data_IF_613838520570
#
_entry.id   IF_613838520570
#
_cell.length_a   1.000
_cell.length_b   1.000
_cell.length_c   1.000
_cell.angle_alpha   90.00
_cell.angle_beta   90.00
_cell.angle_gamma   90.00
#
_symmetry.space_group_name_H-M   'P 1'
#
loop_
_entity.id
_entity.type
_entity.pdbx_description
1 polymer ?
#
# COMPACT_ATOMS: atom_id res chain seq x y z
N UNK A 1 -50.01 33.88 -23.69
CA UNK A 1 -48.87 34.32 -23.78
C UNK A 1 -48.55 33.98 -22.08
N UNK A 2 -49.08 33.90 -21.42
CA UNK A 2 -49.24 33.30 -20.06
C UNK A 2 -48.59 31.85 -19.69
N UNK A 3 -49.77 31.29 -20.22
CA UNK A 3 -49.47 29.51 -20.63
C UNK A 3 -48.31 29.17 -21.32
N UNK A 4 -47.84 29.76 -22.28
CA UNK A 4 -46.24 29.63 -22.68
C UNK A 4 -45.34 29.56 -22.21
N UNK A 5 -45.14 30.68 -21.37
CA UNK A 5 -44.42 31.25 -20.54
C UNK A 5 -43.96 30.46 -19.13
N UNK A 6 -45.33 30.03 -18.37
CA UNK A 6 -45.56 28.84 -17.81
C UNK A 6 -45.16 27.80 -17.71
N UNK A 7 -45.00 27.23 -18.94
CA UNK A 7 -44.70 26.06 -19.78
C UNK A 7 -42.90 26.11 -19.93
N UNK A 8 -42.57 27.22 -20.32
CA UNK A 8 -41.09 27.37 -20.42
C UNK A 8 -40.61 27.40 -18.97
N UNK A 9 -40.83 27.77 -17.63
CA UNK A 9 -40.75 27.66 -16.69
C UNK A 9 -40.45 26.68 -16.07
N UNK A 10 -41.48 25.90 -16.02
CA UNK A 10 -41.53 24.55 -15.81
C UNK A 10 -40.95 23.66 -16.50
N UNK A 11 -40.10 23.63 -17.71
CA UNK A 11 -39.00 23.05 -18.51
C UNK A 11 -37.80 23.75 -18.37
N UNK A 12 -37.73 24.49 -17.76
CA UNK A 12 -36.35 25.10 -17.15
C UNK A 12 -36.16 24.77 -15.63
N UNK A 13 -37.20 24.49 -14.84
CA UNK A 13 -37.12 24.03 -13.66
C UNK A 13 -37.04 22.83 -13.40
N UNK A 14 -37.47 21.63 -14.49
CA UNK A 14 -37.75 20.78 -14.02
C UNK A 14 -35.90 19.82 -14.62
N UNK A 15 -35.20 20.84 -15.48
CA UNK A 15 -33.79 20.75 -15.99
C UNK A 15 -33.01 20.74 -14.57
N UNK A 16 -33.30 21.78 -13.83
CA UNK A 16 -32.18 22.54 -12.90
C UNK A 16 -32.12 21.24 -11.59
N UNK A 17 -33.44 20.36 -11.45
CA UNK A 17 -33.47 19.34 -10.80
C UNK A 17 -33.21 18.44 -10.97
N UNK A 18 -32.78 18.18 -11.94
CA UNK A 18 -32.19 16.56 -12.51
C UNK A 18 -30.65 17.06 -12.36
N UNK A 19 -29.83 18.29 -12.54
CA UNK A 19 -28.75 18.64 -12.67
C UNK A 19 -28.19 18.42 -10.88
N UNK A 20 -29.31 19.05 -10.34
CA UNK A 20 -28.81 19.03 -8.58
C UNK A 20 -28.87 17.21 -8.23
N UNK A 21 -29.56 16.71 -8.38
CA UNK A 21 -29.59 15.33 -8.25
C UNK A 21 -28.59 14.18 -8.97
N UNK A 22 -28.46 14.86 -10.32
CA UNK A 22 -27.20 14.05 -10.25
C UNK A 22 -26.12 14.27 -9.52
N UNK A 23 -25.47 15.81 -9.03
CA UNK A 23 -24.68 16.04 -8.74
C UNK A 23 -24.58 15.24 -7.22
N UNK A 24 -25.65 15.27 -6.44
CA UNK A 24 -25.53 14.75 -5.35
C UNK A 24 -25.62 13.00 -5.60
N UNK A 25 -25.94 12.59 -6.56
CA UNK A 25 -26.04 10.84 -6.91
C UNK A 25 -24.57 10.95 -7.16
N UNK A 26 -23.87 11.74 -8.06
CA UNK A 26 -21.90 11.23 -8.32
C UNK A 26 -21.24 11.70 -6.80
N UNK A 27 -22.18 12.59 -6.19
CA UNK A 27 -21.12 12.97 -4.39
C UNK A 27 -21.34 11.50 -3.59
N UNK A 28 -22.39 11.19 -3.64
CA UNK A 28 -22.93 10.15 -2.67
C UNK A 28 -22.21 9.04 -3.44
N UNK A 29 -22.06 8.18 -4.50
CA UNK A 29 -21.44 7.45 -4.81
C UNK A 29 -19.39 7.29 -4.64
N UNK A 30 -18.93 8.72 -4.89
CA UNK A 30 -17.79 8.66 -4.38
C UNK A 30 -17.61 8.14 -2.46
N UNK A 31 -18.37 8.97 -2.05
CA UNK A 31 -18.46 8.81 -0.51
C UNK A 31 -18.57 7.30 -0.33
N UNK A 32 -19.74 6.49 -0.88
CA UNK A 32 -19.86 5.49 -0.82
C UNK A 32 -18.86 4.51 -0.89
N UNK A 33 -18.12 4.85 -2.02
CA UNK A 33 -16.85 3.87 -2.61
C UNK A 33 -16.04 4.39 -1.73
N UNK A 34 -15.25 5.31 -1.01
CA UNK A 34 -14.84 5.43 -0.08
C UNK A 34 -14.79 4.56 1.08
N UNK A 35 -16.37 5.28 1.94
CA UNK A 35 -16.38 4.42 2.84
C UNK A 35 -16.55 2.96 3.08
N UNK A 36 -16.62 2.08 1.75
CA UNK A 36 -17.27 0.74 1.90
C UNK A 36 -15.27 0.10 1.14
N UNK A 37 -14.57 0.77 0.47
CA UNK A 37 -12.88 0.55 0.57
C UNK A 37 -11.97 0.77 1.30
N UNK A 38 -12.30 1.49 2.33
CA UNK A 38 -11.74 2.21 3.87
C UNK A 38 -11.04 1.25 4.56
N UNK A 39 -11.19 -0.08 4.09
CA UNK A 39 -10.88 -1.29 4.68
C UNK A 39 -9.48 -2.14 3.95
N UNK A 40 -8.93 -1.11 3.57
CA UNK A 40 -7.34 -1.08 2.65
C UNK A 40 -6.25 -1.00 3.47
N UNK A 41 -5.58 -1.01 3.99
CA UNK A 41 -4.48 -0.42 5.08
C UNK A 41 -3.70 0.66 4.57
N UNK A 42 -3.77 0.94 3.62
CA UNK A 42 -1.94 1.77 3.11
C UNK A 42 -2.63 3.02 2.30
N UNK A 43 -3.83 3.64 2.72
CA UNK A 43 -3.67 5.00 2.23
C UNK A 43 -3.40 5.97 3.06
N UNK A 44 -2.33 6.61 3.02
CA UNK A 44 -1.62 7.85 3.48
C UNK A 44 -2.87 8.68 3.93
N UNK A 45 -2.91 9.65 4.88
CA UNK A 45 -4.37 10.60 5.43
C UNK A 45 -3.67 11.38 4.09
N UNK A 46 -3.00 12.13 3.34
CA UNK A 46 -3.14 13.26 2.55
C UNK A 46 -3.78 12.71 1.25
N UNK A 47 -3.42 11.75 0.82
CA UNK A 47 -3.91 11.40 -0.27
C UNK A 47 -5.47 11.04 0.08
N UNK A 48 -6.18 10.42 1.02
CA UNK A 48 -7.29 10.52 1.08
C UNK A 48 -7.66 11.93 1.46
N UNK A 49 -7.65 13.01 2.37
CA UNK A 49 -8.00 14.18 1.80
C UNK A 49 -7.89 14.93 0.41
N UNK A 50 -7.08 15.02 -0.17
CA UNK A 50 -7.25 15.17 -1.58
C UNK A 50 -8.52 14.54 -2.23
N UNK A 51 -8.54 13.23 -2.66
CA UNK A 51 -9.80 12.32 -2.93
C UNK A 51 -10.76 12.56 -2.48
N UNK A 52 -11.15 12.63 -0.97
CA UNK A 52 -12.60 12.67 0.23
C UNK A 52 -12.65 14.28 -0.46
N UNK A 53 -12.25 15.17 -0.31
CA UNK A 53 -12.67 16.58 -0.07
C UNK A 53 -12.37 17.72 -1.18
N UNK A 54 -10.90 17.38 -1.32
CA UNK A 54 -10.15 18.55 -2.71
C UNK A 54 -11.56 18.12 -4.68
N UNK A 55 -11.70 17.48 -4.50
CA UNK A 55 -11.63 16.14 -5.59
C UNK A 55 -13.44 16.74 -5.93
N UNK A 56 -14.44 15.66 -4.78
CA UNK A 56 -15.45 16.60 -4.44
C UNK A 56 -16.30 17.76 -4.64
N UNK A 57 -15.51 18.67 -4.17
CA UNK A 57 -15.64 20.03 -3.94
C UNK A 57 -15.36 20.59 -5.59
N UNK A 58 -14.62 20.48 -5.70
CA UNK A 58 -13.98 20.98 -7.01
C UNK A 58 -14.63 20.66 -8.56
N UNK A 59 -15.08 19.36 -8.16
CA UNK A 59 -16.48 19.08 -9.48
C UNK A 59 -17.90 19.52 -9.34
N UNK A 60 -18.24 19.56 -7.79
CA UNK A 60 -19.08 20.54 -7.55
C UNK A 60 -19.40 21.61 -7.85
N UNK A 61 -18.32 22.38 -7.46
CA UNK A 61 -17.94 23.80 -8.12
C UNK A 61 -18.26 24.10 -9.75
N UNK A 62 -17.39 22.99 -10.11
CA UNK A 62 -17.73 22.47 -11.86
C UNK A 62 -18.60 22.91 -12.68
N UNK A 63 -19.67 21.79 -11.85
CA UNK A 63 -20.92 21.37 -12.77
C UNK A 63 -22.42 22.64 -11.83
N UNK A 64 -21.82 23.47 -10.67
CA UNK A 64 -22.53 24.90 -10.58
C UNK A 64 -22.02 25.45 -11.83
N UNK A 65 -20.65 26.07 -12.30
CA UNK A 65 -20.57 27.03 -12.88
C UNK A 65 -20.62 26.67 -14.20
N UNK A 66 -20.57 25.72 -15.48
CA UNK A 66 -20.65 25.37 -16.62
C UNK A 66 -21.79 24.96 -17.12
N UNK A 67 -22.30 25.96 -17.91
CA UNK A 67 -23.64 25.98 -18.68
C UNK A 67 -23.95 24.64 -19.44
N UNK A 68 -22.77 24.21 -19.80
CA UNK A 68 -22.69 23.48 -21.70
C UNK A 68 -22.39 22.19 -21.74
N UNK A 69 -23.24 21.65 -22.77
CA UNK A 69 -22.42 20.55 -23.06
C UNK A 69 -21.31 19.92 -23.13
N UNK A 70 -20.34 20.55 -23.38
CA UNK A 70 -18.42 20.12 -22.84
C UNK A 70 -18.47 19.71 -21.71
N UNK A 71 -19.29 20.41 -20.56
CA UNK A 71 -19.01 20.04 -19.04
C UNK A 71 -19.38 18.71 -19.08
N UNK A 72 -20.90 18.16 -19.58
CA UNK A 72 -21.04 16.86 -19.32
C UNK A 72 -20.32 15.42 -19.63
N UNK A 73 -19.77 16.23 -20.85
CA UNK A 73 -18.53 15.14 -21.68
C UNK A 73 -17.36 15.25 -20.66
N UNK A 74 -17.10 16.38 -20.57
CA UNK A 74 -15.53 16.01 -19.36
C UNK A 74 -15.65 15.29 -18.57
N UNK A 75 -17.22 15.68 -17.49
CA UNK A 75 -17.43 14.88 -16.42
C UNK A 75 -17.92 13.30 -16.41
N UNK A 76 -18.21 12.77 -17.96
CA UNK A 76 -18.57 11.12 -18.64
C UNK A 76 -17.17 10.76 -18.89
N UNK A 77 -15.63 11.88 -19.44
CA UNK A 77 -14.65 11.18 -19.49
C UNK A 77 -13.95 11.09 -18.11
N UNK A 78 -13.84 11.88 -17.13
CA UNK A 78 -13.36 11.82 -15.41
C UNK A 78 -14.22 10.76 -14.60
N UNK A 79 -15.88 10.33 -15.16
CA UNK A 79 -16.15 9.35 -14.14
C UNK A 79 -15.34 7.99 -15.10
N UNK A 80 -15.61 8.16 -16.41
CA UNK A 80 -14.73 6.47 -17.10
C UNK A 80 -13.71 6.57 -16.71
N UNK A 81 -12.80 7.79 -16.77
CA UNK A 81 -11.62 7.37 -16.29
C UNK A 81 -11.10 6.78 -14.58
N UNK A 82 -12.14 7.39 -13.62
CA UNK A 82 -12.04 6.90 -12.22
C UNK A 82 -12.47 5.17 -12.38
N UNK A 83 -13.61 5.46 -12.74
CA UNK A 83 -14.28 3.82 -12.64
C UNK A 83 -13.07 2.82 -13.50
N UNK A 84 -12.78 2.82 -14.45
CA UNK A 84 -11.28 2.40 -14.99
C UNK A 84 -10.12 2.04 -13.64
N UNK A 85 -9.86 3.32 -13.34
CA UNK A 85 -8.78 2.98 -11.88
C UNK A 85 -9.58 2.34 -10.74
N UNK A 86 -10.84 2.67 -10.48
CA UNK A 86 -11.47 1.34 -9.14
C UNK A 86 -11.15 -0.17 -9.89
N UNK A 87 -11.76 -0.17 -11.15
CA UNK A 87 -11.15 -1.85 -12.19
C UNK A 87 -9.90 -1.98 -11.79
N UNK A 88 -9.38 -1.25 -12.09
CA UNK A 88 -7.98 -1.73 -12.15
C UNK A 88 -7.43 -1.94 -10.64
N UNK A 89 -7.52 -1.04 -9.92
CA UNK A 89 -7.16 -1.18 -8.46
C UNK A 89 -7.71 -2.83 -7.73
N UNK A 90 -9.01 -2.96 -8.04
CA UNK A 90 -9.36 -4.00 -7.87
C UNK A 90 -9.36 -5.22 -8.13
N UNK A 91 -8.92 -5.39 -9.74
CA UNK A 91 -8.12 -6.47 -10.42
C UNK A 91 -6.53 -6.59 -9.80
N UNK A 92 -6.12 -5.66 -9.36
CA UNK A 92 -4.37 -6.10 -9.01
C UNK A 92 -4.86 -6.68 -7.28
N UNK A 93 -5.78 -5.93 -6.18
CA UNK A 93 -6.15 -6.70 -4.98
C UNK A 93 -6.71 -8.13 -5.32
N UNK A 94 -7.42 -8.10 -6.19
CA UNK A 94 -7.92 -9.58 -6.45
C UNK A 94 -7.12 -10.56 -7.40
N UNK A 95 -5.96 -9.78 -8.05
CA UNK A 95 -4.87 -11.05 -8.62
C UNK A 95 -3.37 -9.83 -8.53
N UNK A 96 -2.76 -11.07 -8.57
CA UNK A 96 -1.07 -10.49 -8.63
C UNK A 96 -0.73 -9.69 -10.11
N UNK A 97 -1.78 -9.57 -10.96
CA UNK A 97 -1.30 -8.95 -12.21
C UNK A 97 -1.48 -7.40 -12.44
N UNK A 98 0.00 -6.81 -11.75
CA UNK A 98 0.68 -5.83 -12.82
C UNK A 98 0.65 -5.70 -13.98
N UNK A 99 -0.11 -5.20 -14.78
CA UNK A 99 0.01 -4.67 -15.91
C UNK A 99 0.12 -3.45 -16.71
N UNK A 100 1.61 -2.99 -17.00
CA UNK A 100 1.94 -1.57 -16.92
C UNK A 100 1.09 -1.08 -18.42
N UNK A 101 0.39 -1.50 -19.03
CA UNK A 101 -0.28 -0.67 -20.29
C UNK A 101 -1.47 -0.31 -19.23
N UNK A 102 -1.92 -0.81 -18.97
CA UNK A 102 -3.31 -0.44 -18.34
C UNK A 102 -3.42 0.79 -17.38
N UNK A 103 -1.95 0.60 -16.78
CA UNK A 103 -1.70 1.99 -16.10
C UNK A 103 -1.31 3.21 -16.94
N UNK A 104 -0.88 3.30 -18.10
CA UNK A 104 -0.43 3.70 -19.09
C UNK A 104 -1.34 4.17 -19.48
N UNK A 105 -2.32 3.77 -20.35
CA UNK A 105 -3.98 4.72 -20.29
C UNK A 105 -4.67 5.10 -19.69
N UNK A 106 -4.78 4.68 -18.10
CA UNK A 106 -5.66 5.41 -17.40
C UNK A 106 -4.94 6.99 -16.48
N UNK A 107 -3.50 7.19 -16.71
CA UNK A 107 -2.93 8.12 -16.53
C UNK A 107 -3.09 9.24 -18.07
N UNK A 108 -2.89 8.47 -18.99
CA UNK A 108 -3.81 9.22 -20.21
C UNK A 108 -4.74 9.55 -19.89
N UNK A 109 -6.04 9.05 -20.06
CA UNK A 109 -7.51 9.31 -19.71
C UNK A 109 -7.26 10.65 -18.47
N UNK A 110 -6.84 10.52 -17.36
CA UNK A 110 -7.23 11.38 -16.47
C UNK A 110 -6.68 12.63 -16.69
N UNK A 111 -5.39 12.76 -17.98
CA UNK A 111 -4.69 13.90 -18.09
C UNK A 111 -5.67 14.57 -19.19
N UNK A 112 -6.24 13.64 -19.79
CA UNK A 112 -6.82 14.67 -21.18
C UNK A 112 -8.35 14.52 -20.39
N UNK A 113 -9.13 14.28 -19.49
CA UNK A 113 -10.00 14.53 -18.95
C UNK A 113 -9.66 15.90 -18.15
N UNK A 114 -8.53 15.94 -17.12
CA UNK A 114 -8.72 17.26 -16.90
C UNK A 114 -8.26 18.62 -17.89
N UNK A 115 -7.37 18.15 -19.05
CA UNK A 115 -7.61 19.18 -20.33
C UNK A 115 -8.77 19.47 -20.55
N UNK A 116 -9.41 18.69 -20.95
CA UNK A 116 -10.26 19.00 -22.01
C UNK A 116 -11.31 20.13 -20.50
N UNK A 117 -11.45 19.25 -19.43
CA UNK A 117 -11.91 20.45 -18.03
C UNK A 117 -11.94 21.93 -17.86
N UNK A 118 -10.39 22.09 -17.98
CA UNK A 118 -9.24 23.11 -18.13
C UNK A 118 -10.23 24.30 -19.08
N UNK A 119 -9.82 23.28 -20.85
CA UNK A 119 -10.83 23.81 -21.65
C UNK A 119 -12.00 24.09 -21.93
N UNK A 120 -13.12 23.60 -21.02
CA UNK A 120 -14.09 23.56 -20.97
C UNK A 120 -14.97 24.71 -20.13
N UNK A 121 -14.19 24.75 -18.87
CA UNK A 121 -14.02 26.57 -18.07
C UNK A 121 -14.01 27.83 -18.65
N UNK A 122 -12.72 27.07 -19.47
CA UNK A 122 -12.09 28.78 -19.91
C UNK A 122 -12.69 29.10 -21.78
N UNK A 123 -13.22 27.94 -22.39
CA UNK A 123 -13.93 28.24 -23.32
C UNK A 123 -15.26 28.34 -23.42
N UNK A 124 -16.35 28.59 -22.26
CA UNK A 124 -17.44 29.31 -22.32
C UNK A 124 -17.50 30.41 -21.70
N UNK A 125 -16.44 31.33 -21.84
CA UNK A 125 -16.62 32.67 -21.46
C UNK A 125 -17.13 33.50 -22.96
N UNK A 126 -18.27 33.74 -22.91
CA UNK A 126 -18.70 34.33 -24.24
C UNK A 126 -18.60 35.65 -24.18
N UNK A 127 -17.82 36.26 -23.58
CA UNK A 127 -17.53 37.82 -23.53
C UNK A 127 -15.77 37.72 -23.34
N UNK A 128 -15.17 37.45 -24.65
CA UNK A 128 -14.07 38.00 -25.14
C UNK A 128 -13.66 39.60 -25.20
N UNK A 129 -14.68 40.05 -24.10
CA UNK A 129 -14.35 41.49 -23.26
C UNK A 129 -13.64 41.54 -21.78
N UNK A 130 -13.63 39.92 -21.48
CA UNK A 130 -13.37 40.13 -20.09
C UNK A 130 -11.42 39.89 -20.28
N UNK A 131 -11.20 39.52 -21.03
CA UNK A 131 -9.44 39.29 -21.42
C UNK A 131 -8.81 40.89 -21.57
N UNK A 132 -10.17 42.30 -22.30
CA UNK A 132 -9.47 43.24 -21.95
C UNK A 132 -9.16 43.70 -20.57
N UNK A 133 -10.09 43.36 -19.58
CA UNK A 133 -10.40 43.99 -18.32
C UNK A 133 -9.78 43.13 -17.14
N UNK A 134 -9.50 42.06 -17.33
CA UNK A 134 -8.72 41.24 -16.35
C UNK A 134 -7.51 42.38 -15.42
N UNK A 135 -7.32 42.73 -14.08
CA UNK A 135 -6.06 43.76 -13.54
C UNK A 135 -5.42 42.74 -14.18
N UNK A 136 -3.86 42.93 -14.25
CA UNK A 136 -2.79 42.61 -14.67
C UNK A 136 -2.51 41.39 -13.19
N UNK A 137 -2.91 41.70 -12.06
CA UNK A 137 -3.18 41.28 -11.21
C UNK A 137 -3.61 39.72 -11.24
N UNK A 138 -4.52 39.37 -11.94
CA UNK A 138 -5.33 38.30 -12.22
C UNK A 138 -4.74 37.51 -12.99
N UNK A 139 -4.38 38.31 -14.33
CA UNK A 139 -3.24 37.49 -15.15
C UNK A 139 -2.43 37.08 -14.77
N UNK A 140 -1.54 38.10 -13.43
CA UNK A 140 -0.21 36.76 -13.18
C UNK A 140 -0.64 36.10 -12.38
N UNK A 141 -1.44 36.09 -11.60
CA UNK A 141 -2.24 34.83 -10.74
C UNK A 141 -2.60 33.83 -11.64
N UNK A 142 -3.36 33.83 -12.40
CA UNK A 142 -3.06 32.80 -13.39
C UNK A 142 -2.10 32.16 -13.79
N UNK A 143 -1.08 33.15 -14.46
CA UNK A 143 -0.45 32.82 -15.25
C UNK A 143 0.79 31.95 -14.31
N UNK A 144 0.85 32.73 -13.00
CA UNK A 144 1.85 31.94 -11.75
C UNK A 144 0.76 30.39 -11.48
N UNK A 145 -0.29 30.11 -11.35
CA UNK A 145 -0.82 29.19 -10.60
C UNK A 145 -0.68 27.91 -11.94
N UNK A 146 -0.81 28.25 -13.15
CA UNK A 146 -0.38 27.22 -14.14
C UNK A 146 0.93 27.22 -14.84
N UNK A 147 1.38 28.18 -14.63
CA UNK A 147 3.20 28.01 -15.35
C UNK A 147 4.08 27.54 -14.78
N UNK A 148 3.68 27.80 -13.06
CA UNK A 148 4.48 27.38 -12.30
C UNK A 148 4.40 25.81 -11.48
N UNK A 149 2.79 25.11 -11.68
CA UNK A 149 2.66 23.66 -11.29
C UNK A 149 3.62 22.87 -12.63
N UNK A 150 3.12 23.64 -13.72
CA UNK A 150 3.56 22.90 -15.10
C UNK A 150 4.95 22.96 -15.09
N UNK A 151 5.64 23.84 -14.99
CA UNK A 151 7.25 23.77 -14.96
C UNK A 151 7.80 23.05 -13.64
N UNK A 152 7.23 23.32 -12.64
CA UNK A 152 7.93 21.99 -11.27
C UNK A 152 7.35 20.73 -11.88
N UNK A 153 6.18 20.25 -12.45
CA UNK A 153 6.03 19.16 -12.99
C UNK A 153 6.79 18.57 -14.37
N UNK A 154 7.51 19.62 -15.43
CA UNK A 154 8.18 19.54 -16.12
C UNK A 154 10.03 19.53 -15.93
N UNK A 155 10.15 19.89 -14.57
CA UNK A 155 11.41 19.63 -13.63
C UNK A 155 11.26 18.21 -12.96
N UNK A 156 9.98 17.88 -12.69
CA UNK A 156 9.83 16.30 -12.55
C UNK A 156 9.92 15.19 -13.25
N UNK A 157 9.52 15.11 -14.03
CA UNK A 157 9.69 14.44 -15.44
C UNK A 157 11.48 14.38 -16.09
N UNK A 158 12.30 15.41 -16.05
CA UNK A 158 13.59 15.83 -16.12
C UNK A 158 14.82 15.13 -15.29
N UNK A 159 13.88 14.68 -14.50
CA UNK A 159 14.87 13.45 -13.01
C UNK A 159 14.33 12.36 -13.74
N UNK A 160 14.78 11.34 -15.32
CA UNK A 160 14.82 10.09 -15.32
C UNK A 160 16.21 10.23 -14.48
N UNK A 161 16.22 9.44 -13.05
CA UNK A 161 17.23 8.33 -12.73
C UNK A 161 17.78 7.24 -13.89
N UNK A 162 19.30 7.40 -14.24
CA UNK A 162 19.72 6.29 -15.00
C UNK A 162 19.19 4.98 -14.72
N UNK A 163 18.23 4.48 -15.79
CA UNK A 163 17.79 2.78 -15.36
C UNK A 163 19.08 2.35 -14.61
N UNK A 164 18.85 1.88 -13.64
CA UNK A 164 20.15 0.84 -13.36
C UNK A 164 19.35 -0.51 -14.17
N UNK A 165 20.11 -1.50 -14.75
CA UNK A 165 20.64 -1.54 -15.30
C UNK A 165 20.04 -3.07 -14.68
N UNK A 166 18.93 -3.53 -13.68
CA UNK A 166 18.84 -5.01 -13.50
C UNK A 166 19.17 -5.79 -14.20
N UNK A 167 20.17 -6.77 -13.67
CA UNK A 167 20.58 -8.19 -13.78
C UNK A 167 19.49 -9.28 -13.22
N UNK A 168 18.32 -9.46 -13.96
CA UNK A 168 18.01 -10.77 -13.86
C UNK A 168 19.02 -12.07 -13.82
N UNK A 169 19.53 -12.05 -12.33
CA UNK A 169 19.97 -13.24 -11.48
C UNK A 169 18.88 -13.12 -10.73
N UNK A 170 17.59 -14.39 -10.87
CA UNK A 170 16.63 -14.81 -10.38
C UNK A 170 17.59 -15.19 -9.43
N UNK A 171 16.84 -14.91 -8.45
CA UNK A 171 16.90 -15.38 -6.80
C UNK A 171 17.68 -16.70 -6.83
N UNK A 172 18.02 -17.61 -6.62
CA UNK A 172 18.07 -19.14 -6.28
C UNK A 172 16.99 -19.77 -5.24
N UNK A 173 16.45 -20.50 -5.40
CA UNK A 173 15.18 -20.69 -5.00
C UNK A 173 15.78 -21.59 -3.72
N UNK A 174 15.45 -20.03 -2.77
CA UNK A 174 15.70 -20.35 -1.16
C UNK A 174 15.18 -21.31 -0.47
N UNK A 175 15.82 -22.78 -0.41
CA UNK A 175 15.37 -24.16 0.19
C UNK A 175 15.67 -23.97 2.06
N UNK A 176 14.70 -23.66 2.68
CA UNK A 176 14.99 -23.85 3.91
C UNK A 176 14.70 -25.53 4.49
N UNK A 177 15.25 -25.91 4.93
CA UNK A 177 15.25 -27.52 5.33
C UNK A 177 15.23 -27.25 6.79
N UNK A 178 14.03 -27.90 7.16
CA UNK A 178 13.81 -28.29 8.46
C UNK A 178 13.86 -30.01 9.00
N UNK A 179 14.55 -30.32 10.12
CA UNK A 179 14.18 -31.78 10.36
C UNK A 179 14.20 -31.38 11.93
N UNK A 180 14.03 -32.53 12.87
CA UNK A 180 13.43 -32.68 14.63
C UNK A 180 14.83 -32.16 15.31
N UNK A 181 15.67 -31.46 14.53
CA UNK A 181 16.84 -31.07 14.93
C UNK A 181 17.18 -29.42 15.11
N UNK A 182 17.15 -28.74 14.07
CA UNK A 182 17.11 -27.72 13.75
C UNK A 182 15.89 -27.17 12.17
N UNK A 183 16.13 -26.01 11.32
CA UNK A 183 16.12 -25.86 10.68
C UNK A 183 17.20 -24.60 10.32
N UNK A 184 17.60 -25.15 9.07
CA UNK A 184 18.64 -24.38 8.33
C UNK A 184 18.27 -23.73 6.79
N UNK A 185 18.78 -22.45 6.85
CA UNK A 185 18.22 -22.05 5.07
C UNK A 185 19.78 -21.10 4.57
N UNK A 186 19.80 -20.82 3.50
CA UNK A 186 20.88 -20.09 2.97
C UNK A 186 19.85 -18.73 1.84
N UNK A 187 20.04 -17.71 1.87
CA UNK A 187 19.66 -16.78 0.87
C UNK A 187 21.09 -16.31 0.21
N UNK A 188 20.96 -16.55 -1.30
CA UNK A 188 21.78 -15.70 -2.08
C UNK A 188 21.16 -14.85 -3.15
N UNK A 189 21.01 -13.34 -2.47
CA UNK A 189 20.26 -12.49 -3.95
C UNK A 189 20.70 -11.78 -3.46
N UNK A 190 19.75 -10.78 -4.02
CA UNK A 190 19.70 -9.56 -4.42
C UNK A 190 19.55 -8.40 -2.45
N UNK A 191 19.90 -7.67 -2.44
CA UNK A 191 19.87 -6.96 -0.74
C UNK A 191 18.26 -6.27 -1.12
N UNK A 192 18.17 -5.66 -2.20
CA UNK A 192 16.88 -5.00 -2.08
C UNK A 192 16.59 -5.63 -3.89
N UNK A 193 14.81 -5.50 -4.34
CA UNK A 193 14.28 -5.71 -5.28
C UNK A 193 13.50 -4.89 -5.50
N UNK A 194 13.11 -3.86 -6.17
CA UNK A 194 12.26 -2.53 -6.32
C UNK A 194 12.07 -1.98 -5.34
N UNK A 195 13.21 -1.38 -4.59
CA UNK A 195 12.86 -0.98 -3.24
C UNK A 195 12.52 -1.78 -1.94
N UNK A 196 12.05 -3.29 -2.09
CA UNK A 196 11.95 -4.14 -1.07
C UNK A 196 13.59 -4.66 -0.67
N UNK A 197 13.20 -4.55 0.96
CA UNK A 197 14.63 -5.52 1.20
C UNK A 197 14.43 -7.05 1.45
N UNK A 198 14.66 -7.81 0.17
CA UNK A 198 14.47 -8.94 0.22
C UNK A 198 15.12 -9.74 0.93
N UNK A 199 16.13 -9.53 1.16
CA UNK A 199 17.36 -10.20 1.90
C UNK A 199 16.80 -10.46 3.45
N UNK A 200 15.97 -9.55 3.70
CA UNK A 200 15.23 -9.54 5.50
C UNK A 200 13.63 -10.24 5.24
N UNK A 201 13.69 -10.58 3.87
CA UNK A 201 11.92 -11.59 4.11
C UNK A 201 12.61 -13.29 4.18
N UNK A 202 13.72 -13.46 3.98
CA UNK A 202 14.59 -14.59 4.53
C UNK A 202 14.40 -14.66 5.91
N UNK A 203 14.37 -13.72 6.79
CA UNK A 203 14.26 -13.48 8.47
C UNK A 203 12.51 -14.16 8.88
N UNK A 204 11.73 -13.76 8.17
CA UNK A 204 10.21 -13.52 8.02
C UNK A 204 9.96 -15.38 7.49
N UNK A 205 10.47 -15.71 6.59
CA UNK A 205 10.46 -17.16 6.00
C UNK A 205 10.95 -17.98 6.60
N UNK A 206 12.21 -18.12 7.30
CA UNK A 206 12.48 -18.97 7.98
C UNK A 206 11.75 -19.15 9.53
N UNK A 207 11.11 -17.67 9.80
CA UNK A 207 10.46 -17.83 11.19
C UNK A 207 9.02 -18.67 11.23
N UNK A 208 8.39 -18.56 9.99
CA UNK A 208 7.23 -19.41 9.60
C UNK A 208 7.38 -20.70 9.56
N UNK A 209 8.70 -21.27 8.87
CA UNK A 209 8.97 -22.39 8.57
C UNK A 209 9.45 -23.39 9.97
N UNK A 210 9.85 -22.33 10.83
CA UNK A 210 10.50 -22.89 12.47
C UNK A 210 9.03 -22.78 12.90
N UNK A 211 8.20 -21.83 13.01
CA UNK A 211 6.56 -22.31 13.59
C UNK A 211 6.08 -23.24 13.13
N UNK A 212 5.68 -23.77 12.07
CA UNK A 212 5.39 -24.99 11.20
C UNK A 212 6.23 -25.91 11.65
N UNK A 213 7.61 -26.22 11.28
CA UNK A 213 7.82 -27.25 12.11
C UNK A 213 7.79 -27.94 14.10
N UNK A 214 7.74 -26.43 14.31
CA UNK A 214 7.54 -26.71 16.38
C UNK A 214 6.25 -27.27 16.48
N UNK A 215 5.03 -26.64 15.47
CA UNK A 215 3.70 -27.56 15.26
C UNK A 215 3.32 -28.98 14.82
N UNK A 216 4.30 -29.24 13.84
CA UNK A 216 4.48 -30.65 13.37
C UNK A 216 4.90 -31.47 14.39
N UNK A 217 6.56 -30.91 15.12
CA UNK A 217 6.74 -31.99 15.96
C UNK A 217 5.78 -31.91 17.30
N UNK A 218 4.95 -31.14 17.87
CA UNK A 218 4.06 -31.59 18.55
C UNK A 218 2.80 -32.20 18.67
N UNK A 219 2.42 -32.15 17.41
CA UNK A 219 1.37 -33.18 16.91
C UNK A 219 1.92 -34.32 16.96
N UNK A 220 3.43 -34.49 16.70
CA UNK A 220 3.93 -35.78 16.28
C UNK A 220 4.44 -36.42 17.71
N UNK A 221 4.21 -36.01 18.64
CA UNK A 221 4.96 -36.31 20.36
C UNK A 221 6.08 -35.84 20.25
N UNK A 222 6.91 -35.38 19.94
CA UNK A 222 7.96 -35.18 19.41
C UNK A 222 8.43 -33.42 20.02
N UNK A 223 7.81 -33.13 21.51
CA UNK A 223 7.81 -31.55 22.83
C UNK A 223 9.34 -31.28 22.21
N UNK A 224 9.47 -30.42 21.58
CA UNK A 224 10.89 -29.59 21.35
C UNK A 224 10.67 -27.69 21.66
N UNK A 225 11.66 -27.33 21.57
CA UNK A 225 11.73 -25.97 21.74
C UNK A 225 12.87 -25.01 20.91
N UNK A 226 13.30 -24.11 20.54
CA UNK A 226 14.10 -23.67 19.74
C UNK A 226 15.59 -23.38 21.31
N UNK A 227 16.24 -23.17 20.35
CA UNK A 227 17.69 -23.26 21.78
C UNK A 227 18.01 -21.49 20.55
N UNK A 228 18.02 -20.52 21.87
CA UNK A 228 18.29 -19.01 21.34
C UNK A 228 19.79 -18.70 21.33
N UNK A 229 20.62 -19.74 22.07
CA UNK A 229 21.87 -20.09 22.45
C UNK A 229 22.43 -20.25 21.52
N UNK A 230 22.59 -21.39 20.65
CA UNK A 230 22.64 -22.33 19.65
C UNK A 230 22.32 -21.68 18.64
N UNK A 231 21.54 -20.47 18.03
CA UNK A 231 21.25 -19.82 17.12
C UNK A 231 22.43 -19.66 16.04
N UNK A 232 22.83 -19.41 15.09
CA UNK A 232 23.72 -19.05 13.85
C UNK A 232 22.89 -18.36 12.98
N UNK A 233 24.15 -17.07 13.15
CA UNK A 233 22.98 -16.26 11.81
C UNK A 233 24.25 -15.20 11.37
N UNK A 234 24.78 -15.30 10.33
CA UNK A 234 25.81 -14.64 9.50
C UNK A 234 25.32 -13.76 7.86
N UNK A 235 25.53 -12.85 7.86
CA UNK A 235 25.07 -12.11 6.29
C UNK A 235 27.05 -12.00 6.26
N UNK A 236 26.63 -12.09 4.46
CA UNK A 236 28.07 -11.23 3.94
C UNK A 236 27.58 -10.32 2.82
N UNK A 237 28.48 -9.45 2.22
CA UNK A 237 27.78 -9.27 1.20
C UNK A 237 26.97 -7.83 1.21
N UNK A 238 26.18 -7.39 2.62
CA UNK A 238 25.29 -6.58 2.97
C UNK A 238 26.15 -5.28 2.43
N UNK A 239 25.13 -4.38 1.63
CA UNK A 239 25.80 -3.01 1.09
C UNK A 239 26.25 -2.95 -0.28
N UNK A 240 26.42 -4.22 -0.86
CA UNK A 240 27.48 -4.38 -2.04
C UNK A 240 26.42 -4.87 -3.48
N UNK A 241 25.20 -5.08 -2.59
CA UNK A 241 24.20 -5.48 -3.97
C UNK A 241 23.75 -6.94 -3.81
N UNK A 242 24.80 -8.07 -3.35
CA UNK A 242 24.43 -9.30 -3.08
C UNK A 242 24.83 -9.68 -2.14
N UNK A 243 23.62 -9.97 -1.53
CA UNK A 243 23.42 -10.82 0.22
C UNK A 243 23.76 -12.69 0.50
N UNK A 244 24.65 -12.75 0.84
CA UNK A 244 24.59 -14.13 1.37
C UNK A 244 24.52 -14.15 2.57
N UNK A 245 23.04 -14.76 3.10
CA UNK A 245 22.73 -14.68 4.49
C UNK A 245 21.91 -16.22 4.83
N UNK A 246 22.53 -16.28 5.57
CA UNK A 246 22.75 -17.75 6.46
C UNK A 246 21.98 -17.77 8.01
N UNK A 247 21.72 -18.86 8.15
CA UNK A 247 20.69 -18.70 9.28
C UNK A 247 20.33 -20.62 9.82
N UNK A 248 20.98 -20.67 10.93
CA UNK A 248 20.62 -21.96 11.55
C UNK A 248 19.67 -21.66 13.14
N UNK A 249 18.53 -22.27 12.88
CA UNK A 249 17.58 -22.18 13.82
C UNK A 249 17.73 -23.41 14.73
N UNK A 250 18.19 -24.29 15.79
CA UNK A 250 18.40 -25.44 16.34
C UNK A 250 17.44 -25.83 17.69
N UNK A 251 16.92 -26.94 17.47
CA UNK A 251 15.82 -27.23 18.77
C UNK A 251 16.30 -28.16 19.79
N UNK A 252 15.80 -27.61 20.94
CA UNK A 252 15.94 -28.38 22.65
C UNK A 252 14.98 -29.43 22.42
N UNK A 253 14.89 -30.98 22.91
CA UNK A 253 13.82 -31.37 23.05
C UNK A 253 13.86 -31.14 24.72
N UNK A 254 12.12 -31.27 24.74
CA UNK A 254 12.06 -30.85 26.39
C UNK A 254 11.21 -32.55 26.82
N UNK A 255 10.81 -32.86 28.08
CA UNK A 255 10.37 -33.99 28.11
C UNK A 255 8.83 -34.17 28.09
N UNK A 256 8.12 -32.64 29.09
CA UNK A 256 6.76 -32.70 28.86
C UNK A 256 6.24 -31.91 28.29
N UNK A 257 4.97 -32.46 26.95
CA UNK A 257 4.48 -31.80 26.62
C UNK A 257 4.30 -30.40 26.39
N UNK A 258 4.06 -29.70 27.86
CA UNK A 258 3.63 -28.14 28.15
C UNK A 258 4.91 -27.67 28.29
N UNK A 259 5.62 -27.78 28.50
CA UNK A 259 7.17 -27.51 28.12
C UNK A 259 7.78 -27.43 26.51
N UNK A 260 7.23 -27.67 25.47
CA UNK A 260 7.46 -27.05 24.32
C UNK A 260 6.77 -25.89 24.43
N UNK A 261 7.56 -25.42 22.90
CA UNK A 261 6.60 -24.34 22.37
C UNK A 261 6.29 -24.63 20.85
N UNK A 262 5.13 -24.00 20.45
CA UNK A 262 4.89 -24.46 19.38
C UNK A 262 4.49 -22.99 17.89
N UNK A 263 4.89 -21.49 18.53
CA UNK A 263 5.16 -20.53 18.01
C UNK A 263 6.31 -20.03 17.76
N UNK A 264 6.79 -19.61 16.62
CA UNK A 264 8.32 -18.89 17.04
C UNK A 264 8.12 -17.28 15.77
N UNK A 265 9.09 -16.49 16.37
CA UNK A 265 8.85 -15.03 15.52
C UNK A 265 10.26 -14.16 15.42
N UNK A 266 10.31 -13.22 14.89
CA UNK A 266 11.72 -12.32 15.22
C UNK A 266 10.71 -11.18 15.26
N UNK A 267 11.46 -10.23 15.40
CA UNK A 267 12.11 -8.82 15.37
C UNK A 267 13.13 -7.92 15.29
N UNK A 268 13.30 -7.40 14.11
CA UNK A 268 14.83 -6.58 13.66
C UNK A 268 14.44 -6.28 12.50
N UNK A 269 16.03 -6.23 11.69
CA UNK A 269 16.06 -5.38 10.44
C UNK A 269 17.99 -4.91 10.26
N UNK A 270 17.60 -4.12 9.45
CA UNK A 270 19.08 -3.60 9.07
C UNK A 270 19.03 -1.98 10.09
N UNK A 271 20.22 -1.32 10.44
CA UNK A 271 20.18 0.21 9.88
C UNK A 271 19.27 0.91 11.25
N UNK A 272 18.16 0.15 11.85
CA UNK A 272 17.66 1.07 13.05
C UNK A 272 17.68 -0.56 13.88
N UNK A 273 17.32 0.07 15.49
CA UNK A 273 16.77 -0.66 16.36
C UNK A 273 15.83 -1.54 16.15
N UNK A 274 15.78 -2.74 16.31
CA UNK A 274 14.56 -3.53 16.72
C UNK A 274 13.21 -2.83 17.66
N UNK A 275 11.96 -2.78 16.98
CA UNK A 275 10.91 -2.02 17.39
C UNK A 275 10.34 -3.18 18.58
N UNK A 276 11.10 -4.10 19.50
CA UNK A 276 10.96 -5.29 20.10
C UNK A 276 9.68 -5.30 20.81
N UNK A 277 9.37 -3.76 22.10
CA UNK A 277 8.46 -3.61 22.67
C UNK A 277 7.04 -3.29 21.64
N UNK A 278 6.86 -3.12 21.16
CA UNK A 278 5.49 -2.88 19.74
C UNK A 278 5.47 -4.47 19.70
N UNK A 279 5.98 -4.87 18.74
CA UNK A 279 6.13 -6.53 18.67
C UNK A 279 5.46 -7.53 19.62
N UNK A 280 6.18 -7.18 20.97
CA UNK A 280 5.50 -7.86 22.04
C UNK A 280 3.99 -7.76 21.86
N UNK A 281 3.49 -6.46 22.20
CA UNK A 281 2.12 -6.01 22.15
C UNK A 281 1.17 -6.78 21.08
N UNK A 282 1.87 -7.21 19.61
CA UNK A 282 1.09 -7.18 18.84
C UNK A 282 1.22 -9.02 18.79
N UNK A 283 2.32 -9.62 19.80
CA UNK A 283 2.02 -11.15 19.92
C UNK A 283 1.43 -11.54 21.18
N UNK A 284 1.23 -10.69 22.19
CA UNK A 284 0.35 -10.93 22.90
C UNK A 284 -0.82 -11.68 22.66
N UNK A 285 -1.82 -11.10 21.73
CA UNK A 285 -2.65 -11.83 21.85
C UNK A 285 -2.74 -13.19 21.81
N UNK A 286 -1.52 -13.96 20.76
CA UNK A 286 -1.51 -15.02 20.15
C UNK A 286 -0.71 -16.14 22.02
N UNK A 287 -1.02 -15.57 22.71
CA UNK A 287 -0.38 -16.13 23.75
C UNK A 287 -1.63 -17.00 24.51
N UNK A 288 -0.98 -18.17 25.28
CA UNK A 288 -1.89 -18.57 26.17
C UNK A 288 -2.75 -17.98 27.51
N UNK A 289 -3.46 -18.31 27.99
CA UNK A 289 -3.75 -17.59 29.41
C UNK A 289 -2.76 -17.58 30.10
N UNK A 290 -1.83 -16.46 30.41
CA UNK A 290 -1.28 -16.28 31.89
C UNK A 290 0.42 -17.07 31.26
N UNK A 291 0.50 -17.23 29.49
CA UNK A 291 1.78 -17.42 29.44
C UNK A 291 2.24 -16.31 29.22
N UNK A 292 3.99 -16.22 28.40
CA UNK A 292 4.75 -14.70 28.69
C UNK A 292 5.81 -14.80 26.93
N UNK A 293 5.88 -14.11 26.35
CA UNK A 293 6.75 -14.70 25.13
C UNK A 293 8.16 -14.58 25.84
N UNK A 294 8.84 -16.01 25.31
CA UNK A 294 10.09 -15.97 25.73
C UNK A 294 11.47 -15.60 23.91
N UNK A 295 11.27 -14.70 24.50
CA UNK A 295 13.06 -13.80 23.60
C UNK A 295 14.16 -14.04 24.08
N UNK A 296 15.31 -14.22 22.70
CA UNK A 296 16.14 -14.42 22.39
C UNK A 296 16.97 -13.24 23.40
N UNK A 297 18.41 -13.31 23.58
CA UNK A 297 19.15 -11.79 23.37
C UNK A 297 19.63 -11.30 22.32
N UNK A 298 20.13 -9.88 21.70
CA UNK A 298 19.89 -9.36 20.69
C UNK A 298 21.33 -10.21 19.89
N UNK A 299 20.73 -10.51 19.08
CA UNK A 299 21.99 -11.18 17.60
C UNK A 299 22.01 -9.87 16.60
N UNK A 300 23.44 -10.60 16.76
CA UNK A 300 24.29 -9.03 15.69
C UNK A 300 25.02 -9.63 14.43
N UNK A 301 25.24 -9.58 13.56
CA UNK A 301 26.21 -9.81 12.33
C UNK A 301 26.95 -8.74 12.06
N UNK A 302 28.45 -8.79 11.61
CA UNK A 302 28.76 -7.67 11.46
C UNK A 302 28.71 -6.92 10.46
N UNK A 303 27.64 -7.11 9.80
CA UNK A 303 27.31 -5.84 8.41
C UNK A 303 26.17 -5.67 9.08
N UNK A 304 25.62 -5.16 9.86
CA UNK A 304 24.94 -4.50 11.55
C UNK A 304 23.43 -5.34 11.18
N UNK A 305 23.08 -6.43 10.53
CA UNK A 305 21.81 -7.25 10.96
C UNK A 305 21.76 -7.20 12.32
N UNK A 306 20.32 -6.80 12.93
CA UNK A 306 19.94 -7.11 14.92
C UNK A 306 18.52 -7.62 14.40
N UNK A 307 19.09 -8.91 15.15
CA UNK A 307 17.35 -9.69 15.29
C UNK A 307 16.90 -9.96 17.28
N UNK A 308 15.97 -9.81 17.14
CA UNK A 308 15.62 -10.45 18.45
C UNK A 308 14.45 -11.73 17.78
N UNK A 309 14.71 -13.16 18.48
CA UNK A 309 14.11 -14.44 18.41
C UNK A 309 12.70 -14.54 19.69
N UNK A 310 11.42 -14.81 18.91
CA UNK A 310 10.72 -14.84 20.08
C UNK A 310 10.37 -16.19 19.85
N UNK A 311 9.26 -16.77 20.96
CA UNK A 311 8.83 -18.21 21.00
C UNK A 311 7.75 -18.37 21.82
N UNK A 312 6.66 -19.22 21.79
CA UNK A 312 5.76 -18.89 22.88
C UNK A 312 4.47 -20.45 22.59
N UNK A 313 3.70 -20.60 23.52
CA UNK A 313 3.05 -21.45 23.47
C UNK A 313 1.57 -21.13 22.57
N UNK A 314 1.60 -21.76 21.45
CA UNK A 314 0.48 -21.31 20.73
C UNK A 314 -0.90 -21.47 21.72
N UNK A 315 -2.09 -20.34 21.98
CA UNK A 315 -3.12 -20.69 22.61
C UNK A 315 -3.88 -21.67 21.39
N UNK A 316 -3.74 -21.68 20.63
CA UNK A 316 -5.14 -22.89 20.10
C UNK A 316 -4.58 -24.39 19.76
N UNK A 317 -2.93 -24.54 19.40
CA UNK A 317 -2.60 -25.13 19.40
C UNK A 317 -2.14 -26.26 20.87
N UNK A 318 -1.58 -25.62 21.27
CA UNK A 318 -1.84 -25.88 23.25
C UNK A 318 -2.63 -25.28 24.22
N UNK A 319 -4.10 -25.49 23.99
CA UNK A 319 -5.12 -25.01 24.67
C UNK A 319 -4.82 -25.50 26.14
N UNK A 320 -4.62 -26.79 25.57
CA UNK A 320 -5.00 -28.09 26.44
C UNK A 320 -3.50 -27.63 28.16
N UNK A 321 -2.54 -27.23 27.76
CA UNK A 321 -1.71 -26.88 28.51
C UNK A 321 -2.19 -25.77 29.63
N UNK A 322 -3.57 -24.64 29.23
CA UNK A 322 -4.06 -23.86 30.36
C UNK A 322 -4.02 -24.76 31.95
N UNK A 323 -3.56 -23.92 32.77
CA UNK A 323 -3.55 -24.62 34.12
C UNK A 323 -4.73 -23.70 34.60
#
# INVERSE_FOLDING_TARGET
MEELEQLLINKIMGREILYRNSALLGSLAVLLNVLIFDQVEQLTGLSLFIELIIVPVTLIFAVFWVRKRIAIASIIFFLFGFTLDLILRYSHYANELNHPIANKIQATFSVVGLVLMIFAVFGSSEKGWLMKKMNKIELYTMVTVIVVPLSMFLLLLSCSSPSIKTSNEEAKNEEIICTNKSCVGTYVGPEFVDGSDVAHQFSNTMSQKVGDKLKELYSDHHYSKVDFTRIKMSTEGMGSGTVVYKLEIPFQKVLEKCNAYTSFDHVGGWNHSPELAAREKQLEKALLEGDRLYISDLKKTPEGLQEYWIQWKNKEVQAECEN
#
